data_IF_003384687436
#
_entry.id   IF_003384687436
#
_cell.length_a   1.000
_cell.length_b   1.000
_cell.length_c   1.000
_cell.angle_alpha   90.00
_cell.angle_beta   90.00
_cell.angle_gamma   90.00
#
_symmetry.space_group_name_H-M   'P 1'
#
loop_
_entity.id
_entity.type
_entity.pdbx_description
1 polymer ?
#
# COMPACT_ATOMS: atom_id res chain seq x y z
N UNK A 1 -43.61 -38.02 102.13
CA UNK A 1 -44.45 -38.90 101.64
C UNK A 1 -44.27 -38.53 99.61
N UNK A 2 -43.80 -39.46 98.81
CA UNK A 2 -43.54 -39.30 97.73
C UNK A 2 -44.56 -38.44 96.98
N UNK A 3 -44.66 -37.53 95.87
CA UNK A 3 -44.86 -38.21 94.07
C UNK A 3 -44.77 -37.11 93.57
N UNK A 4 -43.78 -37.05 92.22
CA UNK A 4 -43.77 -36.48 90.89
C UNK A 4 -44.54 -35.35 90.06
N UNK A 5 -43.70 -34.42 89.77
CA UNK A 5 -43.76 -34.09 88.30
C UNK A 5 -44.85 -34.73 87.26
N UNK A 6 -45.27 -33.39 86.23
CA UNK A 6 -45.95 -33.69 84.97
C UNK A 6 -45.10 -31.90 84.59
N UNK A 7 -44.46 -31.78 83.21
CA UNK A 7 -44.26 -30.85 82.39
C UNK A 7 -45.70 -30.86 81.14
N UNK A 8 -45.76 -29.80 81.09
CA UNK A 8 -47.15 -29.36 80.13
C UNK A 8 -47.23 -28.37 79.08
N UNK A 9 -46.23 -29.14 78.17
CA UNK A 9 -46.02 -27.83 76.85
C UNK A 9 -47.17 -27.18 76.29
N UNK A 10 -47.40 -26.41 76.24
CA UNK A 10 -48.35 -25.42 75.65
C UNK A 10 -47.60 -24.45 73.91
N UNK A 11 -47.37 -25.40 73.15
CA UNK A 11 -46.82 -24.98 71.83
C UNK A 11 -48.02 -24.07 70.19
N UNK A 12 -48.20 -23.29 70.82
CA UNK A 12 -49.62 -22.62 69.58
C UNK A 12 -48.67 -23.05 68.31
N UNK A 13 -49.98 -23.62 67.66
CA UNK A 13 -49.51 -24.17 65.78
C UNK A 13 -48.94 -23.51 65.30
N UNK A 14 -49.49 -22.10 65.04
CA UNK A 14 -49.35 -21.03 63.85
C UNK A 14 -47.89 -20.60 64.36
N UNK A 15 -47.88 -20.32 65.11
CA UNK A 15 -45.97 -20.01 65.03
C UNK A 15 -45.23 -20.95 64.68
N UNK A 16 -45.02 -21.91 65.26
CA UNK A 16 -44.11 -23.03 64.33
C UNK A 16 -44.06 -23.09 63.14
N UNK A 17 -45.26 -23.34 62.02
CA UNK A 17 -45.43 -23.24 60.98
C UNK A 17 -45.04 -22.09 60.05
N UNK A 18 -45.26 -20.58 60.62
CA UNK A 18 -44.41 -19.75 60.23
C UNK A 18 -42.68 -19.80 59.72
N UNK A 19 -42.12 -20.25 61.30
CA UNK A 19 -40.84 -20.59 61.47
C UNK A 19 -40.56 -21.11 60.42
N UNK A 20 -40.95 -22.26 60.36
CA UNK A 20 -40.77 -23.61 59.31
C UNK A 20 -40.64 -22.81 57.73
N UNK A 21 -41.60 -21.96 57.33
CA UNK A 21 -41.71 -21.61 56.20
C UNK A 21 -40.61 -20.11 55.99
N UNK A 22 -40.53 -19.43 56.78
CA UNK A 22 -39.23 -18.51 56.83
C UNK A 22 -38.07 -19.59 56.73
N UNK A 23 -37.53 -20.60 57.20
CA UNK A 23 -36.30 -20.66 57.42
C UNK A 23 -36.37 -21.76 55.55
N UNK A 24 -37.29 -22.67 55.27
CA UNK A 24 -37.34 -22.67 54.00
C UNK A 24 -37.50 -21.76 52.98
N UNK A 25 -37.78 -20.39 52.94
CA UNK A 25 -37.20 -19.39 52.09
C UNK A 25 -36.00 -18.67 52.31
N UNK A 26 -35.50 -18.67 53.42
CA UNK A 26 -34.32 -18.25 53.37
C UNK A 26 -33.11 -19.50 52.87
N UNK A 27 -33.30 -20.88 53.13
CA UNK A 27 -32.43 -21.86 52.50
C UNK A 27 -32.92 -21.79 50.82
N UNK A 28 -34.04 -21.19 50.25
CA UNK A 28 -34.11 -21.74 49.12
C UNK A 28 -33.25 -19.81 48.33
N UNK A 29 -33.75 -18.95 49.28
CA UNK A 29 -33.02 -17.82 48.70
C UNK A 29 -31.57 -18.10 48.55
N UNK A 30 -30.54 -18.68 49.76
CA UNK A 30 -29.37 -18.80 49.89
C UNK A 30 -28.64 -19.89 48.84
N UNK A 31 -29.57 -21.05 48.51
CA UNK A 31 -29.43 -22.08 47.40
C UNK A 31 -29.12 -20.81 45.98
N UNK A 32 -30.38 -20.21 45.83
CA UNK A 32 -30.50 -19.23 44.39
C UNK A 32 -29.46 -18.19 44.22
N UNK A 33 -28.51 -17.53 45.77
CA UNK A 33 -27.61 -17.28 45.89
C UNK A 33 -26.35 -17.72 45.27
N UNK A 34 -26.26 -18.70 46.14
CA UNK A 34 -24.82 -19.79 45.50
C UNK A 34 -24.80 -20.45 44.54
N UNK A 35 -26.21 -19.95 43.66
CA UNK A 35 -25.93 -20.91 42.48
C UNK A 35 -25.50 -19.55 41.15
N UNK A 36 -25.81 -18.50 41.85
CA UNK A 36 -26.00 -16.73 40.84
C UNK A 36 -24.46 -16.65 40.94
N UNK A 37 -23.72 -16.92 42.13
CA UNK A 37 -22.44 -16.33 42.35
C UNK A 37 -21.32 -16.95 41.14
N UNK A 38 -21.34 -18.19 40.74
CA UNK A 38 -20.60 -18.90 39.75
C UNK A 38 -20.59 -18.33 38.50
N UNK A 39 -22.18 -17.79 37.93
CA UNK A 39 -22.61 -17.13 36.69
C UNK A 39 -21.80 -16.06 36.61
N UNK A 40 -21.79 -15.48 37.72
CA UNK A 40 -21.93 -13.31 37.61
C UNK A 40 -20.40 -14.01 37.71
N UNK A 41 -19.82 -14.56 38.17
CA UNK A 41 -17.76 -14.67 37.94
C UNK A 41 -17.47 -14.93 37.28
N UNK A 42 -18.23 -16.12 35.97
CA UNK A 42 -17.58 -16.25 34.86
C UNK A 42 -18.12 -15.32 33.74
N UNK A 43 -19.13 -14.20 33.91
CA UNK A 43 -19.49 -13.09 32.87
C UNK A 43 -18.96 -11.98 33.45
N UNK A 44 -18.16 -11.69 34.61
CA UNK A 44 -17.41 -11.04 34.68
C UNK A 44 -15.79 -11.26 34.10
N UNK A 45 -15.69 -12.61 34.06
CA UNK A 45 -14.32 -12.80 33.87
C UNK A 45 -14.38 -12.78 32.11
N UNK A 46 -15.36 -13.65 31.45
CA UNK A 46 -15.44 -13.20 30.17
C UNK A 46 -15.88 -11.89 29.54
N UNK A 47 -16.21 -10.40 30.52
CA UNK A 47 -16.15 -9.23 30.17
C UNK A 47 -14.92 -8.89 29.97
N UNK A 48 -14.05 -9.13 31.04
CA UNK A 48 -12.96 -8.75 31.45
C UNK A 48 -11.99 -8.92 30.61
N UNK A 49 -12.12 -10.09 29.41
CA UNK A 49 -11.70 -10.60 28.62
C UNK A 49 -11.89 -10.24 27.17
N UNK A 50 -13.05 -9.62 27.08
CA UNK A 50 -13.61 -9.08 25.83
C UNK A 50 -12.58 -7.34 25.83
N UNK A 51 -13.03 -6.81 27.05
CA UNK A 51 -12.46 -5.19 27.66
C UNK A 51 -11.32 -5.78 27.32
N UNK A 52 -10.11 -6.54 27.84
CA UNK A 52 -8.61 -6.66 26.97
C UNK A 52 -8.18 -6.94 26.11
N UNK A 53 -9.23 -7.92 25.40
CA UNK A 53 -8.77 -7.94 23.59
C UNK A 53 -9.07 -6.79 23.42
N UNK A 54 -10.38 -5.85 23.28
CA UNK A 54 -10.61 -4.69 22.11
C UNK A 54 -9.59 -3.24 22.67
N UNK A 55 -8.84 -3.26 23.97
CA UNK A 55 -7.90 -2.47 24.33
C UNK A 55 -6.63 -2.63 23.35
N UNK A 56 -6.62 -3.73 23.32
CA UNK A 56 -5.19 -4.07 22.83
C UNK A 56 -4.99 -4.12 21.54
N UNK A 57 -6.04 -4.07 20.26
CA UNK A 57 -6.53 -3.85 19.20
C UNK A 57 -6.35 -2.84 18.15
N UNK A 58 -5.46 -2.58 17.31
CA UNK A 58 -5.17 -1.03 16.78
C UNK A 58 -6.09 -0.06 16.56
N UNK A 59 -6.85 -1.30 15.60
CA UNK A 59 -7.76 -0.36 15.20
C UNK A 59 -9.02 0.60 16.38
N UNK A 60 -9.18 1.53 15.83
CA UNK A 60 -10.58 2.24 17.12
C UNK A 60 -12.01 1.62 16.89
N UNK A 61 -12.21 1.09 18.14
CA UNK A 61 -13.48 1.21 17.94
C UNK A 61 -14.23 1.94 18.76
N UNK A 62 -15.73 1.53 18.12
CA UNK A 62 -16.66 2.63 19.12
C UNK A 62 -18.12 1.86 18.66
N UNK A 63 -18.62 1.75 20.35
CA UNK A 63 -20.01 1.33 20.28
C UNK A 63 -21.16 2.29 20.52
N UNK A 64 -21.87 2.08 19.56
CA UNK A 64 -23.44 3.46 20.62
C UNK A 64 -24.21 2.07 20.50
N UNK A 65 -25.10 3.20 21.35
CA UNK A 65 -26.88 2.34 21.44
C UNK A 65 -27.62 2.96 20.78
N UNK A 66 -28.78 2.96 20.89
CA UNK A 66 -29.93 3.19 19.68
C UNK A 66 -30.45 4.49 19.98
N UNK A 67 -29.77 5.53 20.87
CA UNK A 67 -30.19 7.10 21.57
C UNK A 67 -28.51 7.62 20.78
N UNK A 68 -27.72 7.07 20.27
CA UNK A 68 -26.40 7.60 20.06
C UNK A 68 -25.77 7.76 21.14
N UNK A 69 -25.78 7.09 22.09
CA UNK A 69 -24.78 7.28 23.90
C UNK A 69 -23.44 6.52 23.14
N UNK A 70 -22.76 6.42 23.98
CA UNK A 70 -21.66 5.71 23.76
C UNK A 70 -21.50 4.63 24.72
N UNK A 71 -21.18 3.08 24.51
CA UNK A 71 -21.99 2.36 25.01
C UNK A 71 -20.01 1.58 25.67
N UNK A 72 -19.43 1.41 24.36
CA UNK A 72 -18.24 0.95 24.12
C UNK A 72 -16.80 2.08 23.73
N UNK A 73 -15.93 2.14 23.64
CA UNK A 73 -14.52 2.50 23.46
C UNK A 73 -13.53 2.08 23.81
N UNK A 74 -12.66 1.80 22.84
CA UNK A 74 -10.69 1.77 23.30
C UNK A 74 -10.04 2.95 23.35
N UNK A 75 -9.02 2.51 23.89
CA UNK A 75 -7.93 3.44 24.18
C UNK A 75 -7.56 4.00 22.25
N UNK A 76 -7.18 2.95 21.36
CA UNK A 76 -6.99 3.14 20.32
C UNK A 76 -8.07 4.10 19.46
N UNK A 77 -9.00 3.97 20.00
CA UNK A 77 -10.32 4.97 19.53
C UNK A 77 -9.92 6.79 19.19
N UNK A 78 -9.19 6.84 20.91
CA UNK A 78 -8.78 8.00 21.60
C UNK A 78 -7.70 8.60 20.89
N UNK A 79 -6.99 7.61 20.76
CA UNK A 79 -5.67 8.32 19.89
C UNK A 79 -5.47 8.49 18.65
N UNK A 80 -6.73 7.91 18.08
CA UNK A 80 -7.15 8.10 16.67
C UNK A 80 -7.46 9.70 16.30
N UNK A 81 -8.60 9.69 17.27
CA UNK A 81 -9.23 11.31 17.49
C UNK A 81 -8.56 12.53 18.04
N UNK A 82 -7.23 11.94 18.60
CA UNK A 82 -6.20 12.81 19.74
C UNK A 82 -7.63 13.31 20.75
N UNK A 83 -8.39 12.86 21.07
CA UNK A 83 -8.88 12.81 22.58
C UNK A 83 -8.41 12.20 24.07
N UNK A 84 -8.64 13.06 25.47
CA UNK A 84 -8.65 12.24 26.08
C UNK A 84 -9.45 11.36 26.47
N UNK A 85 -8.96 10.20 26.86
CA UNK A 85 -9.87 8.42 27.41
C UNK A 85 -10.66 9.46 28.23
N UNK A 86 -10.90 10.27 29.20
CA UNK A 86 -11.92 10.59 29.90
C UNK A 86 -12.99 11.34 28.77
N UNK A 87 -12.84 11.33 27.82
CA UNK A 87 -14.11 12.37 26.96
C UNK A 87 -14.90 11.06 26.06
N UNK A 88 -14.18 9.82 25.85
CA UNK A 88 -14.75 8.62 25.55
C UNK A 88 -15.14 7.59 26.21
N UNK A 89 -15.33 7.97 27.78
CA UNK A 89 -16.17 7.49 28.60
C UNK A 89 -17.92 6.68 28.16
N UNK A 90 -18.36 5.88 28.80
CA UNK A 90 -19.74 5.31 28.46
C UNK A 90 -20.60 6.38 28.93
N UNK A 91 -21.61 6.56 28.17
CA UNK A 91 -22.73 8.03 28.58
C UNK A 91 -22.78 8.95 27.31
N UNK A 92 -21.28 9.07 26.93
CA UNK A 92 -21.20 10.20 26.26
C UNK A 92 -21.97 10.29 24.72
N UNK A 93 -22.58 11.34 24.51
CA UNK A 93 -23.47 11.50 23.43
C UNK A 93 -22.37 11.50 21.77
N UNK A 94 -23.12 10.86 20.61
CA UNK A 94 -22.31 11.36 19.56
C UNK A 94 -21.94 12.42 19.09
N UNK A 95 -22.86 13.14 19.59
CA UNK A 95 -23.07 15.02 19.31
C UNK A 95 -21.55 15.36 19.96
N UNK A 96 -21.49 15.33 21.45
CA UNK A 96 -20.77 15.66 22.50
C UNK A 96 -18.77 15.45 21.74
N UNK A 97 -19.24 14.16 21.28
CA UNK A 97 -17.93 13.09 20.54
C UNK A 97 -17.24 13.76 19.05
N UNK A 98 -18.71 14.45 18.66
CA UNK A 98 -17.85 14.62 17.23
C UNK A 98 -17.58 16.37 16.95
N UNK A 99 -18.66 16.74 18.14
CA UNK A 99 -18.26 18.22 18.80
C UNK A 99 -16.21 18.90 19.12
N UNK A 100 -16.24 17.21 20.17
CA UNK A 100 -15.03 17.18 20.75
C UNK A 100 -13.60 16.31 19.60
N UNK A 101 -13.97 15.71 18.09
CA UNK A 101 -12.91 15.83 17.70
C UNK A 101 -12.96 16.78 16.34
N UNK A 102 -13.77 17.42 15.93
CA UNK A 102 -13.89 18.82 15.26
C UNK A 102 -13.09 19.74 16.19
N UNK A 103 -13.06 19.91 17.75
CA UNK A 103 -12.20 20.95 18.84
C UNK A 103 -10.60 20.37 18.58
N UNK A 104 -10.59 19.04 17.94
CA UNK A 104 -9.31 18.39 18.14
C UNK A 104 -8.93 18.59 16.26
N UNK A 105 -9.21 19.07 15.48
CA UNK A 105 -9.03 19.08 14.37
C UNK A 105 -8.93 17.16 13.55
N UNK A 106 -9.38 16.78 14.15
CA UNK A 106 -9.78 15.35 13.49
C UNK A 106 -11.65 15.10 13.03
N UNK A 107 -11.75 15.92 12.11
CA UNK A 107 -13.31 16.14 11.70
C UNK A 107 -13.31 16.56 10.47
N UNK A 108 -13.52 16.47 9.25
CA UNK A 108 -13.51 17.27 7.97
C UNK A 108 -14.27 17.08 7.52
N UNK A 109 -15.96 16.99 8.84
CA UNK A 109 -17.40 17.24 7.78
C UNK A 109 -17.77 18.52 8.95
N UNK A 110 -18.55 18.98 9.10
CA UNK A 110 -19.52 19.69 9.87
C UNK A 110 -20.22 19.06 11.15
N UNK A 111 -20.81 19.34 12.16
CA UNK A 111 -21.23 18.77 13.25
C UNK A 111 -22.69 18.39 12.65
N UNK A 112 -23.73 18.92 12.08
CA UNK A 112 -24.75 18.35 11.23
C UNK A 112 -24.73 17.59 10.40
N UNK A 113 -23.96 17.62 9.30
CA UNK A 113 -23.21 16.89 8.25
C UNK A 113 -22.69 15.42 8.85
N UNK A 114 -21.96 15.35 9.45
CA UNK A 114 -21.57 13.81 10.38
C UNK A 114 -23.02 13.51 11.03
N UNK A 115 -24.13 14.18 11.74
CA UNK A 115 -25.07 13.55 12.48
C UNK A 115 -25.90 12.91 11.13
N UNK A 116 -26.25 13.77 10.36
CA UNK A 116 -26.86 13.24 9.45
C UNK A 116 -26.39 11.74 8.38
N UNK A 117 -25.44 12.16 7.76
CA UNK A 117 -24.26 10.96 7.29
C UNK A 117 -25.04 9.72 8.55
N UNK A 118 -24.43 9.79 10.09
CA UNK A 118 -25.00 9.05 11.15
C UNK A 118 -26.29 8.45 11.05
N UNK A 119 -26.79 9.27 11.03
CA UNK A 119 -28.72 8.95 11.04
C UNK A 119 -28.96 8.43 9.35
N UNK A 120 -28.27 8.66 8.05
CA UNK A 120 -28.60 8.22 7.22
C UNK A 120 -28.18 6.56 7.11
N UNK A 121 -27.05 6.39 7.91
CA UNK A 121 -26.40 4.66 8.04
C UNK A 121 -27.12 3.98 8.81
N UNK A 122 -27.21 4.56 9.85
CA UNK A 122 -28.09 3.65 10.82
C UNK A 122 -29.54 3.62 10.37
N UNK A 123 -30.10 3.91 9.17
CA UNK A 123 -31.54 3.36 8.73
C UNK A 123 -31.35 1.94 8.25
N UNK A 124 -29.96 2.10 7.94
CA UNK A 124 -29.96 0.59 6.87
C UNK A 124 -29.82 -0.17 7.76
N UNK A 125 -29.58 -1.67 7.83
CA UNK A 125 -29.11 -2.85 8.39
C UNK A 125 -28.12 -3.54 7.38
N UNK A 126 -27.40 -2.80 6.72
CA UNK A 126 -26.05 -3.96 5.99
C UNK A 126 -24.98 -2.76 6.39
N UNK A 127 -24.17 -3.39 6.67
CA UNK A 127 -22.83 -2.59 6.55
C UNK A 127 -21.94 -2.15 5.81
N UNK A 128 -21.83 -0.76 6.16
CA UNK A 128 -20.72 0.18 5.01
C UNK A 128 -19.50 0.32 5.64
N UNK A 129 -18.82 0.75 4.52
CA UNK A 129 -17.44 0.72 4.64
C UNK A 129 -16.73 2.05 3.94
N UNK A 130 -16.17 2.99 4.66
CA UNK A 130 -16.41 4.20 3.45
C UNK A 130 -14.52 4.68 4.00
N UNK A 131 -14.17 5.67 3.45
CA UNK A 131 -12.58 6.52 3.64
C UNK A 131 -13.24 7.74 4.00
N UNK A 132 -12.23 8.17 4.88
CA UNK A 132 -12.53 9.90 5.09
C UNK A 132 -10.85 10.15 5.10
N UNK A 133 -10.68 11.19 4.42
CA UNK A 133 -9.59 12.23 5.06
C UNK A 133 -9.85 12.91 6.08
N UNK A 134 -9.23 13.28 6.97
CA UNK A 134 -9.40 13.79 8.54
C UNK A 134 -8.67 15.14 7.63
N UNK A 135 -8.48 16.39 8.94
CA UNK A 135 -7.81 17.69 8.39
C UNK A 135 -6.45 17.93 8.69
N UNK A 136 -5.30 16.65 9.64
CA UNK A 136 -4.63 16.67 9.38
C UNK A 136 -3.98 15.37 8.48
N UNK A 137 -4.57 15.55 7.57
CA UNK A 137 -4.27 14.54 6.71
C UNK A 137 -4.40 12.99 6.75
N UNK A 138 -4.88 12.58 7.83
CA UNK A 138 -4.92 10.87 7.89
C UNK A 138 -6.15 10.55 7.37
N UNK A 139 -6.04 9.23 6.84
CA UNK A 139 -6.61 8.29 6.23
C UNK A 139 -7.32 7.45 6.34
N UNK A 140 -8.84 7.80 7.10
CA UNK A 140 -9.10 6.16 7.68
C UNK A 140 -10.22 5.52 7.25
N UNK A 141 -10.07 4.75 7.35
CA UNK A 141 -11.39 3.45 6.98
C UNK A 141 -12.22 3.23 8.11
N UNK A 142 -13.50 3.61 7.90
CA UNK A 142 -14.56 3.36 8.56
C UNK A 142 -15.56 2.45 8.39
N UNK A 143 -15.73 0.83 9.00
CA UNK A 143 -16.68 -0.10 8.81
C UNK A 143 -17.41 0.58 10.09
N UNK A 144 -18.62 0.39 9.60
CA UNK A 144 -19.79 0.48 10.40
C UNK A 144 -21.23 -0.72 10.02
N UNK A 145 -21.21 -0.87 11.44
CA UNK A 145 -21.86 -2.15 11.59
C UNK A 145 -23.35 -1.98 12.20
N UNK A 146 -24.59 -1.19 11.59
CA UNK A 146 -25.97 -1.92 12.71
C UNK A 146 -25.86 -3.38 13.77
N UNK A 147 -26.58 -3.00 14.65
CA UNK A 147 -26.79 -3.91 15.50
C UNK A 147 -28.47 -4.50 15.90
N UNK A 148 -28.57 -5.15 15.93
CA UNK A 148 -30.25 -5.11 16.43
C UNK A 148 -30.72 -4.80 17.37
N UNK A 149 -30.26 -4.60 18.63
CA UNK A 149 -30.59 -3.85 19.43
C UNK A 149 -30.98 -2.29 19.09
N UNK A 150 -30.87 -1.45 17.49
CA UNK A 150 -30.83 -0.46 17.35
C UNK A 150 -29.37 0.60 17.43
N UNK A 151 -28.44 -0.53 18.56
CA UNK A 151 -26.92 0.53 18.31
C UNK A 151 -26.49 -0.16 17.08
N UNK A 152 -25.32 0.58 17.05
CA UNK A 152 -24.29 0.45 15.94
C UNK A 152 -22.63 0.03 16.42
N UNK A 153 -21.89 -0.62 15.46
CA UNK A 153 -20.38 -1.02 16.16
C UNK A 153 -19.84 0.22 14.94
N UNK A 154 -18.50 0.90 15.37
CA UNK A 154 -17.73 1.43 14.35
C UNK A 154 -16.70 1.38 15.02
N UNK A 155 -16.07 0.30 13.41
CA UNK A 155 -14.15 0.49 13.60
C UNK A 155 -13.84 1.06 12.58
N UNK A 156 -12.50 2.09 13.15
CA UNK A 156 -11.75 3.31 12.79
C UNK A 156 -10.24 2.62 12.48
N UNK A 157 -9.87 2.63 11.24
CA UNK A 157 -8.43 1.71 11.15
C UNK A 157 -7.85 3.58 10.25
N UNK A 158 -6.60 3.46 10.75
CA UNK A 158 -6.09 4.40 10.32
C UNK A 158 -4.99 3.86 8.50
N UNK A 159 -5.54 4.13 8.20
CA UNK A 159 -4.68 3.34 6.47
C UNK A 159 -4.11 4.26 5.92
N UNK A 160 -3.64 5.65 6.34
CA UNK A 160 -2.34 6.64 5.89
C UNK A 160 -1.31 6.00 5.17
N UNK A 161 -0.63 5.52 5.62
CA UNK A 161 0.92 4.40 6.44
C UNK A 161 0.84 3.57 4.74
N UNK A 162 -0.51 2.76 4.72
CA UNK A 162 -0.88 1.74 4.11
C UNK A 162 -1.15 2.70 2.51
N UNK A 163 -1.75 3.60 2.42
CA UNK A 163 -2.50 3.91 1.00
C UNK A 163 -0.67 4.93 0.57
N UNK A 164 -0.32 5.80 1.54
CA UNK A 164 0.88 5.75 0.73
C UNK A 164 1.97 4.89 0.29
N UNK A 165 1.76 3.89 0.60
CA UNK A 165 3.12 2.68 0.30
C UNK A 165 2.17 2.54 -0.88
N UNK A 166 1.38 2.36 -1.12
CA UNK A 166 0.53 2.00 -1.99
C UNK A 166 0.65 2.71 -3.39
N UNK A 167 0.61 3.67 -3.16
CA UNK A 167 0.50 5.22 -3.87
C UNK A 167 2.03 4.63 -4.79
N UNK A 168 3.01 5.19 -3.91
CA UNK A 168 4.49 5.05 -4.02
C UNK A 168 4.47 3.76 -5.07
N UNK A 169 3.66 2.25 -4.60
CA UNK A 169 4.40 1.36 -5.64
C UNK A 169 3.13 1.22 -6.80
N UNK A 170 2.41 1.82 -7.22
CA UNK A 170 1.24 1.94 -8.08
C UNK A 170 2.26 3.08 -9.16
N UNK A 171 2.84 4.13 -8.76
CA UNK A 171 3.66 5.31 -9.41
C UNK A 171 4.50 4.33 -9.76
N UNK A 172 5.34 3.91 -9.14
CA UNK A 172 6.80 2.93 -9.50
C UNK A 172 5.88 2.13 -10.88
N UNK A 173 5.19 1.43 -10.26
CA UNK A 173 4.51 0.19 -11.51
C UNK A 173 4.39 0.94 -12.69
N UNK A 174 3.46 1.93 -12.71
CA UNK A 174 3.55 2.89 -13.92
C UNK A 174 4.19 3.29 -14.38
N UNK A 175 5.24 3.84 -13.89
CA UNK A 175 6.78 3.88 -14.73
C UNK A 175 7.17 3.07 -15.21
N UNK A 176 7.56 1.92 -14.63
CA UNK A 176 8.26 0.85 -14.90
C UNK A 176 7.31 0.04 -16.27
N UNK A 177 6.22 -0.27 -16.34
CA UNK A 177 6.00 -0.40 -17.16
C UNK A 177 5.52 0.81 -18.53
N UNK A 178 5.78 2.05 -18.21
CA UNK A 178 5.87 2.56 -19.43
C UNK A 178 7.45 2.63 -20.28
N UNK A 179 8.47 2.68 -19.67
CA UNK A 179 9.39 2.32 -19.94
C UNK A 179 9.66 1.12 -20.66
N UNK A 180 9.20 -0.20 -19.92
CA UNK A 180 9.42 -1.30 -20.27
C UNK A 180 8.68 -1.36 -21.81
N UNK A 181 7.36 -0.65 -21.95
CA UNK A 181 6.87 -1.21 -23.38
C UNK A 181 7.39 -0.25 -24.27
N UNK A 182 8.18 0.81 -24.37
CA UNK A 182 8.94 1.08 -25.09
C UNK A 182 10.17 0.58 -26.46
N UNK A 183 10.02 0.57 -27.26
CA UNK A 183 10.79 -0.26 -28.18
C UNK A 183 12.37 0.61 -28.37
N UNK A 184 12.67 2.01 -27.62
CA UNK A 184 13.53 2.30 -27.59
C UNK A 184 14.62 1.36 -26.31
N UNK A 185 15.45 1.74 -26.37
CA UNK A 185 16.58 1.35 -25.12
C UNK A 185 16.32 2.52 -24.63
N UNK A 186 16.10 2.35 -23.21
CA UNK A 186 16.35 3.15 -21.92
C UNK A 186 17.62 3.04 -21.01
N UNK A 187 17.89 3.39 -20.32
CA UNK A 187 18.53 3.31 -19.22
C UNK A 187 19.49 4.41 -18.52
N UNK A 188 19.51 4.67 -17.16
CA UNK A 188 20.40 5.05 -16.07
C UNK A 188 21.53 4.14 -15.61
N UNK A 189 22.89 5.01 -15.60
CA UNK A 189 24.03 3.97 -14.75
C UNK A 189 24.36 5.36 -14.13
N UNK A 190 25.27 4.58 -13.01
CA UNK A 190 25.71 5.03 -11.74
C UNK A 190 27.38 6.23 -12.41
N UNK A 191 27.95 6.59 -11.56
CA UNK A 191 29.11 7.07 -11.68
C UNK A 191 30.02 5.84 -12.05
N UNK A 192 30.06 4.81 -11.49
CA UNK A 192 30.82 3.72 -12.18
C UNK A 192 30.43 3.05 -13.46
N UNK A 193 29.60 3.31 -13.94
CA UNK A 193 28.63 3.11 -14.97
C UNK A 193 27.96 1.73 -14.99
N UNK A 194 27.60 1.45 -13.82
CA UNK A 194 26.60 0.31 -13.52
C UNK A 194 25.15 0.40 -14.15
N UNK A 195 24.75 -0.43 -14.35
CA UNK A 195 23.34 0.13 -14.52
C UNK A 195 22.43 0.20 -13.20
N UNK A 196 21.53 1.17 -12.96
CA UNK A 196 20.86 1.44 -12.26
C UNK A 196 19.16 1.32 -12.63
N UNK A 197 19.11 1.39 -13.92
CA UNK A 197 17.77 1.93 -14.69
C UNK A 197 17.65 0.80 -15.93
N UNK A 198 17.39 -0.03 -16.61
CA UNK A 198 17.32 -0.48 -17.86
C UNK A 198 15.91 -1.01 -18.57
N UNK A 199 15.30 -0.77 -19.43
CA UNK A 199 13.96 -1.04 -19.92
C UNK A 199 14.50 -2.70 -20.27
N UNK A 200 12.74 -3.25 -20.63
CA UNK A 200 12.61 -4.78 -21.33
C UNK A 200 13.57 -4.92 -22.50
N UNK A 201 13.76 -3.56 -23.54
CA UNK A 201 13.99 -3.60 -25.16
C UNK A 201 15.59 -3.96 -24.67
N UNK A 202 16.20 -3.17 -23.66
CA UNK A 202 17.72 -3.12 -23.47
C UNK A 202 18.15 -4.36 -23.09
N UNK A 203 17.54 -5.26 -21.80
CA UNK A 203 17.66 -6.12 -21.05
C UNK A 203 17.59 -7.29 -22.59
N UNK A 204 16.39 -7.66 -23.62
CA UNK A 204 15.59 -8.41 -24.35
C UNK A 204 17.42 -8.82 -24.65
N UNK A 205 17.63 -7.59 -25.68
CA UNK A 205 19.07 -7.94 -26.71
C UNK A 205 20.11 -8.44 -25.87
N UNK A 206 20.25 -8.17 -24.65
CA UNK A 206 21.59 -8.02 -23.85
C UNK A 206 21.55 -9.40 -23.16
N UNK A 207 20.15 -10.36 -24.17
CA UNK A 207 20.27 -12.11 -23.42
C UNK A 207 19.45 -11.64 -22.22
N UNK A 208 18.83 -10.75 -21.51
CA UNK A 208 18.58 -11.08 -20.06
C UNK A 208 16.59 -11.41 -20.69
N UNK A 209 15.69 -11.74 -19.51
CA UNK A 209 14.06 -12.12 -19.60
C UNK A 209 13.97 -10.86 -19.12
N UNK A 210 14.43 -10.52 -17.61
CA UNK A 210 14.00 -9.12 -16.96
C UNK A 210 14.44 -7.93 -16.89
N UNK A 211 14.22 -6.68 -17.22
CA UNK A 211 14.85 -5.13 -16.76
C UNK A 211 16.03 -5.32 -15.73
N UNK A 212 15.37 -5.89 -14.50
CA UNK A 212 16.04 -6.17 -13.14
C UNK A 212 17.01 -6.79 -13.23
N UNK A 213 17.41 -7.76 -14.35
CA UNK A 213 18.58 -8.48 -14.17
C UNK A 213 19.48 -7.67 -14.77
N UNK A 214 19.61 -6.74 -15.22
CA UNK A 214 20.62 -5.60 -15.78
C UNK A 214 21.35 -4.33 -14.67
N UNK A 215 20.53 -4.41 -13.24
CA UNK A 215 20.92 -3.87 -12.47
C UNK A 215 21.93 -4.06 -11.77
N UNK A 216 23.23 -3.11 -11.83
CA UNK A 216 24.38 -3.50 -10.84
C UNK A 216 25.80 -3.71 -12.00
N UNK A 217 25.24 -4.35 -13.13
CA UNK A 217 25.92 -4.40 -14.24
C UNK A 217 26.75 -3.19 -15.38
N UNK A 218 27.41 -3.71 -16.17
CA UNK A 218 28.62 -2.90 -16.91
C UNK A 218 28.66 -3.06 -18.22
N UNK A 219 28.75 -1.94 -18.85
CA UNK A 219 28.81 -2.57 -20.46
C UNK A 219 29.77 -3.64 -20.76
N UNK A 220 30.90 -3.90 -20.09
CA UNK A 220 31.50 -4.84 -20.18
C UNK A 220 31.16 -6.13 -20.08
N UNK A 221 29.95 -6.26 -18.76
CA UNK A 221 29.28 -7.80 -19.00
C UNK A 221 28.26 -7.99 -19.98
N UNK A 222 27.98 -7.09 -20.84
CA UNK A 222 26.92 -7.41 -22.20
C UNK A 222 27.63 -6.79 -23.31
N UNK A 223 28.47 -6.35 -23.58
CA UNK A 223 29.04 -6.04 -24.82
C UNK A 223 30.54 -6.71 -24.86
N UNK A 224 31.00 -6.99 -26.13
CA UNK A 224 32.62 -6.97 -26.34
C UNK A 224 33.32 -6.29 -25.74
N UNK A 225 34.94 -6.28 -24.84
CA UNK A 225 35.61 -5.39 -24.44
C UNK A 225 35.79 -4.48 -25.00
N UNK A 226 36.02 -4.29 -26.52
CA UNK A 226 36.05 -3.07 -27.31
C UNK A 226 35.02 -1.99 -27.56
N UNK A 227 33.94 -2.67 -27.99
CA UNK A 227 32.55 -1.72 -27.71
C UNK A 227 32.58 -1.32 -26.21
N UNK A 228 32.48 -1.87 -25.32
CA UNK A 228 32.26 -1.58 -24.00
C UNK A 228 33.08 -0.38 -23.63
N UNK A 229 34.43 -0.55 -23.89
CA UNK A 229 35.64 0.47 -23.59
C UNK A 229 35.36 2.13 -24.72
N UNK A 230 34.96 1.64 -25.54
CA UNK A 230 34.32 2.94 -26.46
C UNK A 230 33.36 3.57 -25.71
N UNK A 231 31.91 3.15 -25.30
CA UNK A 231 30.77 3.50 -24.50
C UNK A 231 31.47 4.30 -23.01
N UNK A 232 32.25 3.25 -22.33
CA UNK A 232 32.78 4.03 -21.11
C UNK A 232 33.54 5.13 -21.21
N UNK A 233 34.59 5.42 -22.35
CA UNK A 233 35.29 6.72 -22.51
C UNK A 233 34.48 7.76 -23.27
N UNK A 234 33.25 7.24 -24.09
CA UNK A 234 31.98 8.22 -24.03
C UNK A 234 31.40 8.83 -23.13
N UNK A 235 31.11 7.99 -22.07
CA UNK A 235 30.43 8.45 -21.14
C UNK A 235 31.37 9.15 -20.05
N UNK A 236 32.45 8.45 -19.81
CA UNK A 236 33.15 9.62 -18.85
C UNK A 236 33.68 10.93 -19.61
N UNK A 237 33.75 11.30 -20.70
CA UNK A 237 33.36 12.93 -21.39
C UNK A 237 32.37 12.97 -21.20
N UNK A 238 31.04 12.76 -21.12
CA UNK A 238 30.00 13.41 -20.54
C UNK A 238 29.86 13.53 -19.21
N UNK A 239 30.53 12.78 -18.35
CA UNK A 239 30.72 12.88 -17.05
C UNK A 239 31.21 14.17 -17.14
N UNK A 240 32.52 14.55 -17.23
CA UNK A 240 33.44 15.46 -17.13
C UNK A 240 33.56 16.81 -17.38
N UNK A 241 32.54 16.39 -18.63
CA UNK A 241 32.20 17.69 -19.43
C UNK A 241 30.69 18.48 -19.18
N UNK A 242 29.99 17.82 -18.55
CA UNK A 242 28.58 17.61 -18.22
C UNK A 242 28.11 18.08 -19.55
N UNK A 243 28.56 17.96 -20.70
CA UNK A 243 27.97 18.23 -21.65
C UNK A 243 27.09 16.88 -22.19
N UNK A 244 25.36 16.96 -22.66
CA UNK A 244 24.59 15.67 -23.57
C UNK A 244 25.66 15.55 -24.61
N UNK A 245 25.56 14.36 -25.11
CA UNK A 245 25.79 13.73 -26.68
C UNK A 245 24.81 13.29 -27.21
N UNK A 246 24.36 13.65 -28.37
CA UNK A 246 22.90 13.12 -29.13
C UNK A 246 23.34 12.52 -30.74
N UNK A 247 22.68 12.35 -31.53
CA UNK A 247 22.78 11.43 -32.47
C UNK A 247 24.46 10.75 -32.95
N UNK A 248 24.87 9.64 -31.81
CA UNK A 248 25.61 9.04 -31.78
C UNK A 248 25.05 7.89 -32.09
N UNK A 249 25.88 7.64 -33.32
CA UNK A 249 25.53 5.97 -34.26
C UNK A 249 26.52 4.89 -33.66
N UNK A 250 26.04 3.99 -32.69
CA UNK A 250 26.26 3.05 -32.26
C UNK A 250 26.23 1.40 -32.47
N UNK A 251 27.36 0.91 -33.45
CA UNK A 251 26.90 -0.81 -33.84
C UNK A 251 27.15 -1.66 -32.46
N UNK A 252 25.74 -2.08 -32.24
CA UNK A 252 25.59 -3.08 -31.28
C UNK A 252 25.98 -4.63 -31.72
N UNK A 253 26.35 -5.55 -31.40
CA UNK A 253 26.21 -6.86 -31.07
C UNK A 253 25.12 -7.36 -30.41
N UNK A 254 24.10 -8.14 -30.46
CA UNK A 254 23.20 -8.71 -29.16
C UNK A 254 23.63 -9.88 -28.72
N UNK A 255 22.85 -10.29 -27.68
CA UNK A 255 23.28 -11.54 -27.08
C UNK A 255 23.11 -12.50 -28.32
N UNK A 256 21.95 -12.36 -29.40
CA UNK A 256 22.34 -13.37 -30.08
C UNK A 256 23.17 -13.25 -31.54
N UNK A 257 24.18 -12.46 -31.54
CA UNK A 257 24.78 -12.11 -32.68
C UNK A 257 24.55 -11.50 -33.87
N UNK A 258 23.50 -10.53 -33.41
CA UNK A 258 22.72 -9.69 -34.32
C UNK A 258 23.41 -8.80 -34.30
N UNK A 259 23.70 -7.56 -35.45
CA UNK A 259 24.07 -6.53 -35.68
C UNK A 259 22.60 -5.57 -35.63
N UNK A 260 22.59 -4.39 -35.02
CA UNK A 260 21.76 -3.91 -34.27
C UNK A 260 22.82 -2.13 -34.61
N UNK A 261 21.81 -1.04 -35.16
CA UNK A 261 22.68 0.02 -34.82
C UNK A 261 21.60 0.81 -33.97
N UNK A 262 22.53 1.50 -33.57
CA UNK A 262 21.59 2.63 -32.78
C UNK A 262 21.87 4.25 -32.94
N UNK A 263 20.86 5.24 -33.10
CA UNK A 263 21.04 6.27 -32.56
C UNK A 263 20.95 7.26 -31.24
N UNK A 264 22.35 7.36 -30.51
CA UNK A 264 22.33 7.57 -29.09
C UNK A 264 22.11 8.74 -28.50
N UNK A 265 21.54 9.14 -27.93
CA UNK A 265 21.54 10.10 -26.49
C UNK A 265 22.05 10.12 -24.94
N UNK A 266 22.97 10.42 -24.79
CA UNK A 266 23.66 10.57 -23.27
C UNK A 266 23.88 11.67 -22.80
N UNK A 267 23.30 11.77 -21.54
CA UNK A 267 23.55 13.60 -20.30
C UNK A 267 23.77 12.93 -19.01
N UNK A 268 24.28 13.75 -18.76
CA UNK A 268 24.50 13.71 -17.03
C UNK A 268 23.18 13.80 -16.63
N UNK A 269 23.11 12.95 -15.53
CA UNK A 269 21.86 12.30 -14.98
C UNK A 269 22.40 13.51 -13.69
N UNK A 270 21.16 14.35 -12.69
CA UNK A 270 21.09 15.23 -11.54
C UNK A 270 20.39 15.08 -10.75
N UNK A 271 20.93 15.18 -9.38
CA UNK A 271 20.35 14.69 -7.87
C UNK A 271 19.67 16.43 -8.07
N UNK A 272 18.20 16.24 -6.48
CA UNK A 272 17.67 17.33 -5.87
C UNK A 272 19.16 18.47 -5.56
N UNK A 273 20.18 18.17 -5.46
CA UNK A 273 21.22 19.28 -5.35
C UNK A 273 21.57 19.97 -6.76
N UNK A 274 21.69 19.63 -7.65
CA UNK A 274 22.34 19.88 -8.78
C UNK A 274 23.78 18.85 -9.40
N UNK A 275 23.92 18.06 -8.54
CA UNK A 275 25.42 17.68 -8.44
C UNK A 275 25.21 16.17 -9.54
N UNK A 276 25.86 16.13 -10.27
CA UNK A 276 25.89 14.87 -10.87
C UNK A 276 26.05 13.56 -10.29
N UNK A 277 25.31 12.94 -10.67
CA UNK A 277 25.07 11.35 -10.15
C UNK A 277 25.24 9.99 -10.44
N UNK A 278 25.19 10.58 -11.96
CA UNK A 278 25.07 9.50 -12.98
C UNK A 278 24.70 9.94 -14.37
N UNK A 279 24.22 8.58 -15.13
CA UNK A 279 23.77 8.98 -16.52
C UNK A 279 22.49 8.38 -16.94
N UNK A 280 21.67 9.53 -18.01
CA UNK A 280 21.27 9.07 -18.74
C UNK A 280 21.22 8.85 -20.11
N UNK A 281 20.65 7.52 -20.66
CA UNK A 281 20.53 7.50 -22.13
C UNK A 281 19.30 7.07 -22.78
N UNK A 282 19.32 6.75 -24.14
CA UNK A 282 18.34 6.83 -24.48
C UNK A 282 19.11 6.06 -26.37
N UNK A 283 18.39 5.11 -26.59
CA UNK A 283 18.88 4.63 -28.10
C UNK A 283 18.06 3.99 -28.93
N UNK A 284 17.72 4.60 -29.88
CA UNK A 284 16.75 4.38 -30.93
C UNK A 284 17.38 3.51 -31.83
N UNK A 285 16.88 2.27 -32.26
CA UNK A 285 17.13 1.89 -33.15
C UNK A 285 16.84 2.27 -34.71
N UNK A 286 18.24 1.93 -35.49
CA UNK A 286 17.64 2.73 -37.02
C UNK A 286 18.52 1.83 -38.01
N UNK A 287 18.74 0.29 -37.51
CA UNK A 287 19.49 -0.05 -38.38
C UNK A 287 18.17 -0.83 -39.37
N UNK A 288 17.40 -0.53 -40.07
CA UNK A 288 16.44 -0.45 -41.04
C UNK A 288 16.80 0.72 -42.15
N UNK A 289 17.28 1.65 -40.99
CA UNK A 289 17.33 2.93 -41.52
C UNK A 289 18.73 3.07 -42.51
N UNK A 290 19.50 2.51 -41.47
CA UNK A 290 21.53 1.67 -42.32
C UNK A 290 20.99 0.95 -43.45
N UNK A 291 20.52 0.18 -43.18
CA UNK A 291 20.38 -0.90 -44.67
C UNK A 291 19.44 -0.51 -45.98
N UNK A 292 18.43 0.48 -45.62
CA UNK A 292 17.90 1.48 -46.83
C UNK A 292 19.07 2.43 -47.14
N UNK A 293 20.15 2.84 -46.26
CA UNK A 293 20.67 3.83 -46.59
C UNK A 293 22.08 3.53 -47.77
N UNK A 294 22.31 2.22 -46.99
CA UNK A 294 23.68 1.41 -47.91
C UNK A 294 22.97 0.70 -49.29
N UNK A 295 21.47 0.28 -49.49
CA UNK A 295 20.91 -0.25 -50.19
C UNK A 295 21.07 1.24 -51.51
N UNK A 296 20.54 2.27 -50.79
CA UNK A 296 20.29 3.37 -52.24
C UNK A 296 21.99 3.94 -52.48
N UNK A 297 22.98 4.06 -51.04
CA UNK A 297 24.41 4.36 -51.91
C UNK A 297 24.95 3.16 -52.96
N UNK A 298 24.97 1.67 -52.50
CA UNK A 298 25.20 1.53 -53.70
C UNK A 298 24.52 1.13 -55.13
N UNK A 299 23.20 1.64 -55.25
CA UNK A 299 22.31 1.66 -56.37
C UNK A 299 22.88 2.68 -57.29
N UNK A 300 23.11 4.17 -56.61
CA UNK A 300 23.76 5.40 -56.52
C UNK A 300 25.12 4.85 -57.86
N UNK A 301 25.86 4.34 -56.88
CA UNK A 301 26.89 3.66 -57.27
C UNK A 301 26.91 2.85 -58.33
N UNK A 302 26.34 2.24 -58.57
CA UNK A 302 25.81 1.58 -59.89
C UNK A 302 25.69 1.98 -60.99
N UNK A 303 24.43 3.19 -61.03
CA UNK A 303 23.78 4.36 -61.73
C UNK A 303 25.35 5.03 -62.14
N UNK A 304 25.97 5.37 -61.28
CA UNK A 304 27.17 5.85 -62.00
C UNK A 304 28.53 5.87 -62.64
N UNK A 305 28.40 4.27 -62.33
CA UNK A 305 29.33 3.12 -63.12
C UNK A 305 28.78 3.29 -64.38
N UNK A 306 27.59 2.74 -64.83
CA UNK A 306 26.72 2.77 -65.98
C UNK A 306 26.61 4.06 -66.95
N UNK A 307 26.67 5.22 -66.02
CA UNK A 307 26.19 6.52 -66.78
C UNK A 307 27.60 7.16 -67.28
N UNK A 308 29.09 6.87 -66.53
CA UNK A 308 30.45 7.03 -67.07
C UNK A 308 31.25 5.88 -67.79
N UNK A 309 30.09 4.85 -68.64
CA UNK A 309 30.37 4.04 -69.35
C UNK A 309 31.80 2.93 -68.82
N UNK A 310 31.63 2.50 -67.24
CA UNK A 310 32.34 1.51 -66.96
C UNK A 310 32.19 0.33 -67.20
N UNK A 311 33.09 -1.06 -67.64
CA UNK A 311 33.11 -2.35 -68.16
C UNK A 311 32.09 -3.36 -67.13
N UNK A 312 31.17 -3.69 -68.71
CA UNK A 312 30.33 -4.47 -68.00
C UNK A 312 30.31 -5.59 -67.20
N UNK A 313 31.65 -5.73 -67.21
CA UNK A 313 32.36 -6.79 -65.90
C UNK A 313 32.03 -6.59 -64.56
N UNK A 314 32.63 -5.28 -64.65
CA UNK A 314 32.80 -4.34 -63.31
C UNK A 314 31.41 -3.94 -62.90
N UNK A 315 30.42 -3.30 -63.09
CA UNK A 315 28.72 -3.47 -63.00
C UNK A 315 28.49 -4.48 -62.95
N UNK A 316 28.70 -5.70 -63.09
CA UNK A 316 27.91 -7.11 -62.85
C UNK A 316 28.56 -7.28 -61.77
N UNK A 317 29.64 -7.34 -61.09
CA UNK A 317 30.52 -7.64 -60.20
C UNK A 317 30.11 -6.94 -58.91
N UNK A 318 29.40 -5.93 -59.19
CA UNK A 318 28.68 -4.95 -58.45
C UNK A 318 27.63 -5.23 -57.72
N UNK A 319 26.63 -5.15 -58.76
CA UNK A 319 25.22 -5.65 -58.79
C UNK A 319 25.06 -7.33 -58.09
N UNK A 320 25.90 -8.11 -58.35
CA UNK A 320 26.26 -9.57 -57.63
C UNK A 320 26.22 -9.34 -55.78
N UNK A 321 26.68 -7.80 -55.72
CA UNK A 321 27.37 -7.84 -53.96
C UNK A 321 26.17 -6.65 -53.78
N UNK A 322 25.13 -6.69 -54.29
CA UNK A 322 23.86 -5.96 -53.62
C UNK A 322 23.71 -7.03 -52.37
#
# INVERSE_FOLDING_TARGET
MRVKMKEGSDTTPGNSTLAALLRSVAETQEAAMRAREPIIANLEAEAERYKTAIANISPGISVFDRNGRLVVSNSAYAEIYRLDPSHTLPGVTLRELVERRIAAGTCSMSLEDYLALSRSINTGKETRIWTLTLDDGRTLRIRHQPMGDGGWVSVHEDITELQDKRAIAEERFSLQALIDGAPDYFWMKDLDGRFVIANKALASDSGRERSDEMIGLTDFDIHPPETARVFRATEQEILATAQPRSDIEERVVTAKGEIKWFSSTKAPLRNEDGRICGLIGVGREITARKVADHLRDRQAEILEMIAMGAELEAVLERVVRL
#
